data_IF_777060216266
#
_entry.id   IF_777060216266
#
_cell.length_a   1.000
_cell.length_b   1.000
_cell.length_c   1.000
_cell.angle_alpha   90.00
_cell.angle_beta   90.00
_cell.angle_gamma   90.00
#
_symmetry.space_group_name_H-M   'P 1'
#
loop_
_entity.id
_entity.type
_entity.pdbx_description
1 polymer ?
#
# COMPACT_ATOMS: atom_id res chain seq x y z
N UNK A 1 8.01 -16.19 2.63
CA UNK A 1 7.02 -15.87 2.17
C UNK A 1 5.58 -16.22 2.51
N UNK A 2 5.11 -15.05 3.79
CA UNK A 2 3.95 -15.82 3.88
C UNK A 2 2.76 -14.63 4.16
N UNK A 3 1.34 -15.44 3.87
CA UNK A 3 0.28 -14.57 3.29
C UNK A 3 -0.55 -14.30 5.24
N UNK A 4 -1.00 -12.60 5.26
CA UNK A 4 -1.55 -12.87 6.42
C UNK A 4 -2.64 -11.15 6.45
N UNK A 5 -3.41 -11.26 6.91
CA UNK A 5 -4.48 -10.21 7.66
C UNK A 5 -4.52 -9.55 8.57
N UNK A 6 -4.54 -8.53 9.20
CA UNK A 6 -4.63 -8.12 10.30
C UNK A 6 -6.34 -8.27 10.87
N UNK A 7 -7.36 -8.42 10.40
CA UNK A 7 -8.61 -8.74 10.87
C UNK A 7 -9.32 -9.57 9.49
N UNK A 8 -10.32 -10.32 9.74
CA UNK A 8 -10.91 -10.92 8.81
C UNK A 8 -11.29 -10.62 7.52
N UNK A 9 -11.60 -9.44 7.36
CA UNK A 9 -12.45 -8.41 6.83
C UNK A 9 -11.09 -7.47 5.64
N UNK A 10 -9.89 -7.39 6.52
CA UNK A 10 -8.81 -6.43 5.99
C UNK A 10 -8.42 -6.94 4.54
N UNK A 11 -7.88 -6.43 3.79
CA UNK A 11 -7.16 -6.73 2.75
C UNK A 11 -5.54 -7.73 2.73
N UNK A 12 -5.62 -8.42 2.30
CA UNK A 12 -4.51 -9.86 2.56
C UNK A 12 -3.56 -8.92 1.93
N UNK A 13 -2.54 -9.47 3.24
CA UNK A 13 -0.75 -8.35 2.27
C UNK A 13 0.17 -10.24 2.33
N UNK A 14 1.43 -9.68 2.44
CA UNK A 14 2.63 -10.47 1.83
C UNK A 14 3.66 -10.27 3.32
N UNK A 15 3.95 -10.82 4.01
CA UNK A 15 5.11 -10.84 4.91
C UNK A 15 6.62 -11.44 4.08
N UNK A 16 7.44 -10.45 3.69
CA UNK A 16 8.58 -10.98 2.78
C UNK A 16 9.49 -10.95 3.69
N UNK A 17 11.01 -12.04 4.06
CA UNK A 17 11.97 -11.84 4.16
C UNK A 17 12.80 -11.05 3.09
N UNK A 18 13.54 -10.08 3.54
CA UNK A 18 15.07 -9.30 3.14
C UNK A 18 15.94 -9.47 3.74
N UNK A 19 16.89 -9.02 3.16
CA UNK A 19 18.74 -8.87 3.90
C UNK A 19 18.27 -7.88 5.17
N UNK A 20 17.32 -7.05 5.77
CA UNK A 20 17.28 -5.72 6.32
C UNK A 20 16.09 -6.71 7.73
N UNK A 21 15.84 -7.58 7.21
CA UNK A 21 14.58 -8.25 7.95
C UNK A 21 13.39 -8.65 7.63
N UNK A 22 12.33 -8.35 8.05
CA UNK A 22 11.23 -8.04 7.34
C UNK A 22 10.31 -7.50 6.90
N UNK A 23 9.55 -7.56 5.87
CA UNK A 23 8.50 -5.87 5.20
C UNK A 23 7.16 -6.86 4.65
N UNK A 24 6.34 -6.13 4.87
CA UNK A 24 4.71 -6.12 4.72
C UNK A 24 4.86 -5.49 3.52
N UNK A 25 3.71 -6.15 2.29
CA UNK A 25 3.49 -6.00 0.63
C UNK A 25 2.33 -5.92 0.65
N UNK A 26 1.66 -5.02 0.50
CA UNK A 26 -0.03 -5.01 0.31
C UNK A 26 0.02 -4.43 -0.94
N UNK A 27 -0.50 -5.72 -2.36
CA UNK A 27 -1.02 -5.64 -3.85
C UNK A 27 -1.62 -4.77 -3.93
N UNK A 28 -1.90 -3.72 -5.00
CA UNK A 28 -3.11 -2.76 -5.69
C UNK A 28 -3.21 -3.20 -6.95
N UNK A 29 -4.00 -3.50 -7.66
CA UNK A 29 -4.22 -3.71 -9.37
C UNK A 29 -4.62 -2.40 -9.64
N UNK A 30 -3.76 -1.64 -9.11
CA UNK A 30 -3.60 -0.26 -10.08
C UNK A 30 -2.30 0.32 -10.42
N UNK A 31 -1.98 1.19 -11.54
CA UNK A 31 -0.95 1.64 -11.86
C UNK A 31 -0.84 2.87 -11.53
N UNK A 32 -0.44 4.02 -10.15
CA UNK A 32 -0.74 5.00 -10.11
C UNK A 32 0.49 5.86 -10.91
N UNK A 33 0.22 6.73 -11.55
CA UNK A 33 1.20 8.68 -11.71
C UNK A 33 2.34 8.54 -10.79
N UNK A 34 3.34 8.73 -11.18
CA UNK A 34 4.84 9.02 -10.68
C UNK A 34 4.97 9.79 -9.82
N UNK A 35 4.01 10.80 -9.88
CA UNK A 35 4.03 12.10 -8.93
C UNK A 35 2.95 12.26 -7.71
N UNK A 36 2.44 10.85 -7.73
CA UNK A 36 1.38 10.53 -6.81
C UNK A 36 1.94 9.28 -6.25
N UNK A 37 2.81 8.66 -6.81
CA UNK A 37 3.82 7.71 -6.21
C UNK A 37 4.49 8.82 -4.80
N UNK A 38 5.39 9.78 -5.63
CA UNK A 38 6.43 10.90 -5.28
C UNK A 38 5.15 11.49 -4.01
N UNK A 39 3.89 11.93 -4.21
CA UNK A 39 3.82 12.61 -3.18
C UNK A 39 3.25 11.87 -1.91
N UNK A 40 2.93 10.62 -2.05
CA UNK A 40 2.74 9.41 -0.83
C UNK A 40 3.57 9.56 -0.46
N UNK A 41 5.15 9.20 -0.86
CA UNK A 41 6.22 8.57 -0.32
C UNK A 41 7.11 9.85 0.95
N UNK A 42 6.79 11.23 0.29
CA UNK A 42 6.99 12.51 0.69
C UNK A 42 5.99 12.75 2.00
N UNK A 43 5.35 12.15 2.69
CA UNK A 43 4.11 12.45 3.43
C UNK A 43 4.02 11.21 4.47
N UNK A 44 4.11 9.96 4.06
CA UNK A 44 4.33 8.64 4.63
C UNK A 44 5.15 8.16 4.93
N UNK A 45 5.95 8.16 6.32
CA UNK A 45 7.36 8.24 6.37
C UNK A 45 8.23 6.98 6.24
N UNK A 46 7.66 5.95 7.24
CA UNK A 46 8.12 4.58 6.76
C UNK A 46 7.16 3.91 5.78
N UNK A 47 6.28 4.12 5.57
CA UNK A 47 5.46 3.49 4.55
C UNK A 47 5.05 4.12 3.01
N UNK A 48 6.29 3.29 2.14
CA UNK A 48 6.34 3.55 0.96
C UNK A 48 5.35 2.97 -0.47
N UNK A 49 4.84 3.41 -0.85
CA UNK A 49 4.52 2.85 -2.67
C UNK A 49 5.56 2.90 -3.69
N UNK A 50 5.48 1.80 -4.06
CA UNK A 50 6.60 0.87 -5.07
C UNK A 50 5.58 -0.09 -6.35
N UNK A 51 6.07 -0.13 -7.22
CA UNK A 51 5.81 -0.67 -8.69
C UNK A 51 6.95 -2.23 -8.25
N UNK A 52 5.88 -3.22 -8.17
CA UNK A 52 6.02 -4.29 -8.05
C UNK A 52 5.25 -4.88 -9.48
N UNK A 53 6.05 -5.75 -10.33
CA UNK A 53 5.45 -6.42 -11.75
C UNK A 53 4.22 -5.09 -12.36
N UNK A 54 4.88 -4.02 -12.24
CA UNK A 54 4.26 -2.55 -12.76
C UNK A 54 2.77 -2.71 -11.92
N UNK A 55 2.33 -2.84 -10.53
CA UNK A 55 1.26 -3.02 -10.22
C UNK A 55 1.99 -1.88 -8.68
N UNK A 56 1.07 -0.78 -8.36
CA UNK A 56 1.13 -0.69 -7.33
C UNK A 56 1.69 -1.45 -6.03
N UNK A 57 1.78 -1.36 -4.84
CA UNK A 57 1.84 -2.42 -3.83
C UNK A 57 2.27 -0.82 -2.72
N UNK A 58 1.91 -1.06 -0.93
CA UNK A 58 2.01 -0.34 -0.30
C UNK A 58 3.18 -1.56 0.46
N UNK A 59 4.32 -0.81 0.73
CA UNK A 59 5.24 -1.34 1.58
C UNK A 59 5.43 -1.07 3.08
N UNK A 60 6.09 -1.62 3.82
CA UNK A 60 6.50 -1.39 5.14
C UNK A 60 7.64 -2.04 5.93
N UNK A 61 8.59 -1.55 6.17
CA UNK A 61 9.45 -2.67 7.06
C UNK A 61 8.90 -2.83 8.25
N UNK A 62 8.67 -4.72 9.29
CA UNK A 62 8.04 -4.51 10.11
C UNK A 62 9.50 -5.54 10.73
N UNK A 63 9.70 -4.30 12.37
CA UNK A 63 10.68 -4.09 13.33
C UNK A 63 10.05 -5.12 14.16
N UNK A 64 8.77 -4.43 14.44
CA UNK A 64 8.09 -5.25 16.08
C UNK A 64 6.58 -4.78 15.72
N UNK A 65 5.96 -5.97 16.91
CA UNK A 65 5.03 -6.13 16.74
C UNK A 65 3.96 -5.11 16.86
N UNK A 66 4.32 -3.43 17.26
CA UNK A 66 3.16 -2.46 16.93
C UNK A 66 3.41 -2.15 15.58
N UNK A 67 4.25 -2.48 14.97
CA UNK A 67 3.84 -2.29 13.11
C UNK A 67 2.70 -2.59 12.70
N UNK A 68 1.75 -3.52 12.80
CA UNK A 68 0.82 -4.03 12.97
C UNK A 68 -0.29 -3.85 13.11
N UNK A 69 0.05 -3.07 13.94
CA UNK A 69 -1.11 -1.54 14.13
C UNK A 69 -1.11 -0.35 13.02
N UNK A 70 0.25 -0.25 13.44
CA UNK A 70 0.44 1.15 12.10
C UNK A 70 0.04 0.42 10.72
N UNK A 71 0.58 -0.97 10.01
CA UNK A 71 0.17 -1.27 9.31
C UNK A 71 -1.17 -1.60 8.87
N UNK A 72 -2.34 -1.82 9.76
CA UNK A 72 -3.65 -1.66 9.13
C UNK A 72 -4.03 -0.51 9.26
N UNK A 73 -3.85 0.71 9.81
CA UNK A 73 -4.36 2.46 9.42
C UNK A 73 -3.84 3.25 8.07
N UNK A 74 -2.07 2.12 7.92
CA UNK A 74 -1.85 3.22 6.65
C UNK A 74 -2.46 2.33 5.72
N UNK A 75 -3.00 0.96 5.53
CA UNK A 75 -3.25 0.15 4.61
C UNK A 75 -4.84 0.66 4.06
N UNK A 76 -6.22 1.20 5.30
CA UNK A 76 -7.02 1.72 4.88
C UNK A 76 -7.06 3.25 4.45
N UNK A 77 -5.67 4.25 5.02
CA UNK A 77 -5.51 5.55 4.12
C UNK A 77 -5.09 5.35 2.52
N UNK A 78 -3.83 4.56 2.43
CA UNK A 78 -4.08 4.07 1.33
C UNK A 78 -4.84 3.25 -0.03
N UNK A 79 -5.81 2.93 0.39
CA UNK A 79 -6.93 2.56 0.12
C UNK A 79 -8.15 3.66 -0.34
N UNK A 80 -8.31 4.35 0.83
CA UNK A 80 -8.77 5.35 0.03
C UNK A 80 -8.28 6.46 -0.60
N UNK A 81 -6.55 6.81 -0.26
CA UNK A 81 -6.51 7.62 -1.44
C UNK A 81 -6.55 6.81 -2.60
N UNK A 82 -5.67 5.43 -3.25
CA UNK A 82 -5.79 4.70 -4.09
C UNK A 82 -7.72 5.12 -4.79
N UNK A 83 -9.01 5.05 -3.97
CA UNK A 83 -10.23 4.55 -4.27
C UNK A 83 -10.26 6.53 -5.13
N UNK A 84 -9.69 7.45 -4.50
CA UNK A 84 -9.63 9.14 -4.76
C UNK A 84 -9.15 9.02 -6.37
N UNK A 85 -8.00 8.16 -6.79
CA UNK A 85 -7.13 8.44 -7.74
C UNK A 85 -8.17 7.61 -8.47
N UNK A 86 -8.49 6.39 -8.46
CA UNK A 86 -8.97 5.74 -9.44
C UNK A 86 -11.02 6.49 -10.36
N UNK A 87 -11.45 7.36 -9.01
CA UNK A 87 -11.89 8.50 -9.34
C UNK A 87 -11.95 9.24 -9.96
N UNK A 88 -10.93 10.16 -9.78
CA UNK A 88 -9.93 11.03 -10.41
C UNK A 88 -9.94 10.60 -11.96
N UNK A 89 -9.47 9.44 -12.42
CA UNK A 89 -8.72 9.13 -13.63
C UNK A 89 -10.56 8.56 -14.16
N UNK A 90 -11.43 8.35 -13.93
CA UNK A 90 -12.55 8.29 -14.94
C UNK A 90 -12.77 9.47 -15.76
N UNK A 91 -13.07 9.68 -16.43
CA UNK A 91 -13.61 10.74 -17.22
C UNK A 91 -15.18 10.73 -16.90
N UNK A 92 -15.65 11.93 -16.67
CA UNK A 92 -16.94 12.24 -16.30
C UNK A 92 -17.49 12.03 -17.28
N UNK A 93 -17.83 10.71 -17.67
CA UNK A 93 -18.85 9.80 -18.46
C UNK A 93 -20.36 10.25 -17.70
N UNK A 94 -21.01 11.35 -18.35
CA UNK A 94 -22.23 12.84 -18.39
C UNK A 94 -22.35 14.08 -18.69
N UNK A 95 -21.40 14.11 -20.18
CA UNK A 95 -21.77 15.44 -20.71
C UNK A 95 -22.44 14.68 -22.09
#
# INVERSE_FOLDING_TARGET
MAYARTAPQAPEFRAEATDAGWRLVLPWNVRPPAAAIEDWNARMGVARIQLIDGEAALVMPLVGPGDLTRWQGLAAEAEAHFIQWRRARRPAEGM
#
